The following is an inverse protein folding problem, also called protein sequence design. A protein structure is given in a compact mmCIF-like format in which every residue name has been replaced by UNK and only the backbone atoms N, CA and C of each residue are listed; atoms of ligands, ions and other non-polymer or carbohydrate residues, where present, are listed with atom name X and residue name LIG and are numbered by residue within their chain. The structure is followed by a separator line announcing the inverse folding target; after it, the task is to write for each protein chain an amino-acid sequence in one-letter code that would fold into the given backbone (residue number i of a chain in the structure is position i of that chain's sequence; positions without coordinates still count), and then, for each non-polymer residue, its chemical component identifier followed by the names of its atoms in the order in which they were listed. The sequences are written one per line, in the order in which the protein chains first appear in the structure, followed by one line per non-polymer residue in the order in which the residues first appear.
data_IF_937022522313
#
_entry.id   IF_937022522313
#
_cell.length_a   1.000
_cell.length_b   1.000
_cell.length_c   1.000
_cell.angle_alpha   90.00
_cell.angle_beta   90.00
_cell.angle_gamma   90.00
#
_symmetry.space_group_name_H-M   'P 1'
#
loop_
_entity.id
_entity.type
_entity.pdbx_description
1 polymer ?
#
# COMPACT_ATOMS: atom_id res chain seq x y z
N UNK A 1 -38.57 0.87 -3.26
CA UNK A 1 -38.25 2.32 -3.16
C UNK A 1 -37.37 2.19 -4.18
N UNK A 2 -37.55 4.19 -4.93
CA UNK A 2 -37.34 4.89 -6.20
C UNK A 2 -35.81 4.73 -5.38
N UNK A 3 -35.02 5.04 -6.96
CA UNK A 3 -33.64 4.98 -6.74
C UNK A 3 -33.64 6.97 -7.33
N UNK A 4 -32.96 7.42 -6.88
CA UNK A 4 -32.81 8.87 -7.45
C UNK A 4 -30.91 9.05 -7.73
N UNK A 5 -31.83 10.05 -8.51
CA UNK A 5 -30.19 10.36 -10.31
C UNK A 5 -29.54 11.76 -10.03
N UNK A 6 -28.72 12.16 -9.56
CA UNK A 6 -27.76 13.05 -9.83
C UNK A 6 -27.04 13.20 -10.57
N UNK A 7 -26.47 14.61 -11.26
CA UNK A 7 -25.71 14.68 -12.36
C UNK A 7 -24.39 14.48 -12.04
N UNK A 8 -23.24 13.78 -12.44
CA UNK A 8 -21.98 14.11 -12.21
C UNK A 8 -21.68 15.51 -12.63
N UNK A 9 -20.88 15.97 -11.52
CA UNK A 9 -20.78 17.62 -11.98
C UNK A 9 -19.56 18.28 -13.43
N UNK A 10 -18.35 17.15 -12.62
CA UNK A 10 -17.25 17.49 -13.94
C UNK A 10 -17.89 17.02 -15.80
N UNK A 11 -18.96 16.08 -15.46
CA UNK A 11 -19.47 15.36 -16.94
C UNK A 11 -20.55 16.76 -17.82
N UNK A 12 -20.33 17.84 -17.20
CA UNK A 12 -21.04 18.78 -18.03
C UNK A 12 -22.52 18.61 -18.00
N UNK A 13 -23.24 17.58 -17.47
CA UNK A 13 -24.64 17.23 -18.18
C UNK A 13 -25.00 16.01 -18.42
N UNK A 14 -23.74 15.02 -18.88
CA UNK A 14 -23.96 14.20 -19.75
C UNK A 14 -24.01 13.06 -19.40
N UNK A 15 -23.45 12.76 -18.18
CA UNK A 15 -23.90 11.40 -17.06
C UNK A 15 -24.38 11.76 -15.76
N UNK A 16 -25.22 11.11 -15.68
CA UNK A 16 -25.62 10.73 -13.75
C UNK A 16 -25.32 9.64 -12.94
N UNK A 17 -25.19 9.81 -11.39
CA UNK A 17 -25.03 8.53 -10.80
C UNK A 17 -26.27 8.44 -9.52
N UNK A 18 -26.71 7.59 -9.73
CA UNK A 18 -27.70 7.06 -9.11
C UNK A 18 -26.98 7.00 -7.41
N UNK A 19 -28.05 7.07 -6.32
CA UNK A 19 -27.88 6.41 -5.10
C UNK A 19 -27.24 4.91 -4.81
N UNK A 20 -27.97 3.99 -5.70
CA UNK A 20 -28.00 2.45 -5.75
C UNK A 20 -26.36 2.61 -6.39
N UNK A 21 -25.40 3.77 -6.48
CA UNK A 21 -24.04 3.33 -7.21
C UNK A 21 -24.20 2.87 -8.85
N UNK A 22 -25.34 3.15 -9.64
CA UNK A 22 -25.30 3.14 -11.09
C UNK A 22 -24.86 4.37 -11.65
N UNK A 23 -24.04 4.26 -13.17
CA UNK A 23 -24.11 5.33 -14.10
C UNK A 23 -24.57 5.40 -14.81
N UNK A 24 -25.42 6.65 -15.66
CA UNK A 24 -26.41 6.42 -16.85
C UNK A 24 -26.16 7.92 -17.75
N UNK A 25 -26.03 7.13 -18.45
CA UNK A 25 -26.16 8.60 -19.71
C UNK A 25 -27.24 9.96 -19.56
N UNK A 26 -27.15 11.06 -19.39
CA UNK A 26 -28.33 11.83 -19.05
C UNK A 26 -29.34 12.41 -20.33
N UNK A 27 -28.13 12.49 -21.55
CA UNK A 27 -28.17 12.98 -22.65
C UNK A 27 -28.21 12.10 -23.75
N UNK A 28 -28.71 12.16 -25.00
CA UNK A 28 -28.81 11.45 -25.93
C UNK A 28 -27.03 11.64 -26.85
N UNK A 29 -26.56 10.35 -27.45
CA UNK A 29 -25.61 10.70 -28.25
C UNK A 29 -25.92 10.04 -29.01
N UNK A 30 -24.74 9.96 -30.48
CA UNK A 30 -24.64 9.89 -31.63
C UNK A 30 -25.33 8.05 -31.39
N UNK A 31 -24.71 7.60 -30.73
CA UNK A 31 -25.46 5.87 -30.47
C UNK A 31 -26.07 5.35 -29.61
N UNK A 32 -25.69 6.31 -28.81
CA UNK A 32 -26.28 5.88 -27.43
C UNK A 32 -27.59 6.45 -26.73
N UNK A 33 -28.76 6.21 -26.92
CA UNK A 33 -29.52 6.99 -26.00
C UNK A 33 -29.37 7.88 -24.01
N UNK A 34 -30.54 8.61 -23.93
CA UNK A 34 -30.29 9.01 -22.43
C UNK A 34 -31.05 7.87 -21.83
N UNK A 35 -30.68 8.14 -20.92
CA UNK A 35 -31.09 6.83 -20.03
C UNK A 35 -30.44 5.15 -19.81
N UNK A 36 -29.51 5.47 -20.88
CA UNK A 36 -28.65 4.48 -20.81
C UNK A 36 -27.39 3.64 -19.97
N UNK A 37 -27.97 2.36 -18.90
CA UNK A 37 -26.90 2.31 -17.87
C UNK A 37 -25.53 1.77 -18.69
N UNK A 38 -24.83 2.64 -17.83
CA UNK A 38 -23.12 2.54 -18.28
C UNK A 38 -22.44 0.96 -17.53
N UNK A 39 -21.92 -0.35 -18.38
CA UNK A 39 -21.52 -1.31 -18.02
C UNK A 39 -20.58 -0.67 -16.57
N UNK A 40 -20.85 -1.95 -16.21
CA UNK A 40 -19.77 -1.59 -14.71
C UNK A 40 -18.76 -3.03 -15.07
N UNK A 41 -17.20 -2.60 -14.88
CA UNK A 41 -16.38 -3.24 -13.96
C UNK A 41 -15.60 -3.41 -13.12
N UNK A 42 -14.72 -4.88 -12.69
CA UNK A 42 -14.83 -4.43 -11.48
C UNK A 42 -12.82 -4.65 -11.73
N UNK A 43 -12.22 -3.48 -10.58
CA UNK A 43 -11.00 -3.42 -10.86
C UNK A 43 -10.05 -4.70 -9.75
N UNK A 44 -8.62 -5.04 -9.94
CA UNK A 44 -8.50 -5.72 -9.45
C UNK A 44 -8.36 -5.53 -7.98
N UNK A 45 -8.47 -4.41 -7.00
CA UNK A 45 -8.67 -4.10 -5.96
C UNK A 45 -9.73 -4.21 -5.53
N UNK A 46 -10.63 -4.83 -5.95
CA UNK A 46 -12.55 -5.14 -5.83
C UNK A 46 -13.50 -3.91 -6.18
N UNK A 47 -12.91 -2.36 -6.48
CA UNK A 47 -13.71 -1.28 -6.35
C UNK A 47 -14.15 -1.71 -8.10
N UNK A 48 -15.81 -0.95 -8.00
CA UNK A 48 -16.42 -0.88 -9.30
C UNK A 48 -16.14 0.47 -10.10
N UNK A 49 -16.29 0.54 -11.57
CA UNK A 49 -15.96 1.83 -12.72
C UNK A 49 -16.56 1.33 -13.40
N UNK A 50 -16.95 2.65 -14.30
CA UNK A 50 -17.46 2.47 -16.22
C UNK A 50 -16.30 3.29 -16.46
N UNK A 51 -16.62 2.83 -17.63
CA UNK A 51 -15.70 3.92 -18.75
C UNK A 51 -16.78 4.64 -19.78
N UNK A 52 -17.11 6.26 -19.85
CA UNK A 52 -17.36 7.20 -19.91
C UNK A 52 -16.34 7.45 -21.09
N UNK A 53 -17.22 8.33 -22.09
CA UNK A 53 -16.71 9.32 -23.50
C UNK A 53 -17.19 10.37 -23.42
N UNK A 54 -16.21 11.31 -22.77
CA UNK A 54 -16.91 13.13 -22.93
C UNK A 54 -15.31 13.59 -23.97
N UNK A 55 -16.13 14.40 -24.62
CA UNK A 55 -14.98 15.17 -25.69
C UNK A 55 -13.91 14.64 -26.64
N UNK A 56 -14.44 13.49 -26.80
CA UNK A 56 -13.57 12.48 -27.80
C UNK A 56 -12.99 11.58 -26.64
N UNK A 57 -12.86 11.63 -25.70
CA UNK A 57 -11.98 11.26 -24.63
C UNK A 57 -12.48 9.62 -23.63
N UNK A 58 -11.60 9.08 -23.58
CA UNK A 58 -12.22 8.02 -22.49
C UNK A 58 -11.50 8.89 -21.01
N UNK A 59 -12.95 8.12 -20.27
CA UNK A 59 -12.36 8.30 -18.49
C UNK A 59 -13.73 7.47 -17.90
N UNK A 60 -12.58 6.89 -16.85
CA UNK A 60 -13.40 6.03 -15.84
C UNK A 60 -13.94 7.36 -14.80
N UNK A 61 -15.13 6.60 -14.45
CA UNK A 61 -15.92 6.68 -13.48
C UNK A 61 -15.87 5.68 -12.45
N UNK A 62 -15.23 6.27 -11.00
CA UNK A 62 -15.56 5.47 -10.22
C UNK A 62 -16.83 5.51 -9.33
N UNK A 63 -17.97 4.53 -9.21
CA UNK A 63 -18.82 4.67 -8.78
C UNK A 63 -19.12 5.20 -7.64
N UNK A 64 -18.35 4.76 -6.19
CA UNK A 64 -18.08 4.95 -4.66
C UNK A 64 -18.15 6.70 -5.22
N UNK A 65 -16.72 7.16 -5.50
CA UNK A 65 -16.78 7.98 -5.54
C UNK A 65 -17.48 9.48 -6.25
N UNK A 66 -17.90 8.89 -7.41
CA UNK A 66 -19.17 9.61 -7.67
C UNK A 66 -20.69 9.71 -7.07
N UNK A 67 -21.10 8.71 -6.22
CA UNK A 67 -22.24 8.89 -5.22
C UNK A 67 -21.96 9.50 -4.01
N UNK A 68 -20.85 9.39 -3.45
CA UNK A 68 -20.26 9.78 -2.35
C UNK A 68 -20.29 11.63 -2.36
N UNK A 69 -20.13 12.04 -3.84
CA UNK A 69 -20.08 13.61 -3.82
C UNK A 69 -21.44 13.89 -4.24
N UNK A 70 -22.22 13.25 -5.14
CA UNK A 70 -23.55 13.50 -5.38
C UNK A 70 -24.34 13.56 -4.28
N UNK A 71 -24.94 12.48 -3.21
CA UNK A 71 -25.11 12.48 -2.42
C UNK A 71 -24.94 12.29 -0.81
N UNK A 72 -23.49 12.15 0.03
CA UNK A 72 -23.22 12.31 0.50
C UNK A 72 -22.68 13.44 1.13
N UNK A 73 -22.85 14.51 2.26
CA UNK A 73 -22.33 15.57 2.84
C UNK A 73 -20.89 15.23 2.85
N UNK A 74 -20.34 16.47 2.46
CA UNK A 74 -18.97 16.76 3.24
C UNK A 74 -18.37 18.16 3.48
N UNK A 75 -18.61 18.32 4.80
CA UNK A 75 -18.27 19.90 5.00
C UNK A 75 -17.27 19.71 5.52
N UNK A 76 -16.33 18.79 6.02
CA UNK A 76 -14.79 18.71 6.50
C UNK A 76 -13.97 18.27 5.56
N UNK A 77 -14.01 18.49 4.01
CA UNK A 77 -13.79 18.59 2.44
C UNK A 77 -12.25 17.17 3.35
N UNK A 78 -13.22 16.02 3.41
CA UNK A 78 -12.42 14.82 3.52
C UNK A 78 -11.95 13.77 1.73
N UNK A 79 -10.51 13.37 2.03
CA UNK A 79 -10.78 13.19 0.67
C UNK A 79 -10.72 11.46 0.46
N UNK A 80 -11.36 10.65 1.13
CA UNK A 80 -11.45 8.73 1.16
C UNK A 80 -12.75 9.01 1.48
N UNK A 81 -13.39 7.71 0.68
CA UNK A 81 -14.34 7.11 0.51
C UNK A 81 -14.42 5.93 1.19
N UNK A 82 -15.18 5.84 2.60
CA UNK A 82 -14.51 4.08 2.72
C UNK A 82 -16.52 3.42 2.47
N UNK A 83 -16.17 2.32 2.55
CA UNK A 83 -17.56 1.21 2.27
C UNK A 83 -17.48 0.99 3.56
N UNK A 84 -18.93 0.56 4.36
CA UNK A 84 -18.80 0.76 5.72
C UNK A 84 -19.14 -0.45 6.10
N UNK A 85 -19.62 -1.49 5.25
CA UNK A 85 -19.76 -3.20 5.30
C UNK A 85 -18.49 -3.46 4.92
N UNK A 86 -17.59 -2.95 4.02
CA UNK A 86 -16.12 -3.64 3.39
C UNK A 86 -15.90 -3.97 2.19
N UNK A 87 -17.38 -4.24 1.55
CA UNK A 87 -17.86 -4.69 0.47
C UNK A 87 -17.39 -3.39 -0.51
N UNK A 88 -16.42 -3.67 -1.47
CA UNK A 88 -15.82 -2.44 -2.42
C UNK A 88 -16.93 -2.27 -3.88
N UNK A 89 -17.75 -3.57 -3.47
CA UNK A 89 -18.70 -3.15 -4.72
C UNK A 89 -20.21 -2.81 -4.34
N UNK A 90 -20.21 -2.46 -2.90
CA UNK A 90 -21.79 -2.34 -2.25
C UNK A 90 -21.55 -0.59 -2.53
N UNK A 91 -21.92 -0.31 -3.58
CA UNK A 91 -21.43 1.56 -4.09
C UNK A 91 -23.18 2.48 -3.55
N UNK A 92 -23.80 1.46 -2.56
CA UNK A 92 -25.25 2.49 -2.05
C UNK A 92 -25.00 3.31 -1.18
N UNK A 93 -25.54 4.79 -1.82
CA UNK A 93 -25.07 5.84 -0.65
C UNK A 93 -25.26 5.80 1.01
N UNK A 94 -26.30 4.82 1.52
CA UNK A 94 -26.08 4.43 2.30
C UNK A 94 -25.38 3.10 3.70
N UNK A 95 -24.21 3.21 2.69
CA UNK A 95 -23.31 2.13 2.65
C UNK A 95 -22.01 3.01 2.89
N UNK A 96 -21.74 4.35 1.64
CA UNK A 96 -20.64 4.79 1.78
C UNK A 96 -20.59 6.18 3.03
N UNK A 97 -19.25 6.29 3.53
CA UNK A 97 -18.96 7.79 4.16
C UNK A 97 -17.76 8.22 3.76
N UNK A 98 -17.59 9.52 4.17
CA UNK A 98 -16.52 10.42 3.72
C UNK A 98 -15.98 10.01 4.87
N UNK A 99 -14.38 9.84 5.17
CA UNK A 99 -13.48 9.68 6.08
C UNK A 99 -11.63 10.14 5.68
N UNK A 100 -11.29 10.29 6.59
CA UNK A 100 -9.40 10.42 6.67
C UNK A 100 -8.62 9.32 6.55
N UNK A 101 -7.71 8.93 6.48
CA UNK A 101 -6.66 8.11 5.89
C UNK A 101 -6.55 7.26 7.21
N UNK A 102 -6.63 8.41 8.57
CA UNK A 102 -6.34 7.43 9.52
C UNK A 102 -7.87 6.81 10.26
N UNK A 103 -8.86 7.40 9.58
CA UNK A 103 -10.10 6.89 10.18
C UNK A 103 -10.62 5.25 9.31
N UNK A 104 -10.14 5.55 8.23
CA UNK A 104 -10.37 4.25 7.23
C UNK A 104 -9.64 3.11 7.54
N UNK A 105 -8.18 3.57 7.70
CA UNK A 105 -7.06 2.82 7.91
C UNK A 105 -7.71 1.87 9.63
N UNK A 106 -8.10 2.86 10.61
CA UNK A 106 -8.90 2.47 11.70
C UNK A 106 -10.06 1.18 11.55
N UNK A 107 -11.12 1.79 10.75
CA UNK A 107 -12.15 0.86 10.29
C UNK A 107 -11.49 -0.72 9.86
N UNK A 108 -10.41 -0.67 8.64
CA UNK A 108 -10.27 -1.73 8.16
C UNK A 108 -9.41 -2.67 9.23
N UNK A 109 -9.14 -1.80 10.34
CA UNK A 109 -8.18 -2.89 11.20
C UNK A 109 -9.25 -3.63 12.18
N UNK A 110 -10.11 -2.66 12.66
CA UNK A 110 -11.71 -2.90 13.79
C UNK A 110 -12.43 -3.66 12.91
N UNK A 111 -12.62 -3.39 12.09
CA UNK A 111 -14.32 -3.93 11.82
C UNK A 111 -13.71 -5.21 10.72
N UNK A 112 -12.56 -4.84 9.65
CA UNK A 112 -12.49 -6.35 8.87
C UNK A 112 -11.74 -6.76 9.00
N UNK A 113 -10.89 -6.92 10.53
CA UNK A 113 -9.83 -7.71 10.61
C UNK A 113 -8.49 -7.34 10.15
N UNK A 114 -8.32 -6.35 9.17
CA UNK A 114 -6.95 -5.72 8.54
C UNK A 114 -5.62 -5.59 9.55
N UNK A 115 -4.69 -6.43 9.45
CA UNK A 115 -3.85 -6.43 10.28
C UNK A 115 -2.27 -5.74 9.67
N UNK A 116 -2.51 -5.05 8.30
CA UNK A 116 -1.43 -4.55 7.40
C UNK A 116 -1.22 -5.61 6.47
N UNK A 117 -0.14 -4.95 6.13
CA UNK A 117 0.91 -6.05 5.06
C UNK A 117 1.40 -6.88 5.84
N UNK A 118 1.37 -8.13 5.92
CA UNK A 118 2.55 -9.12 6.84
C UNK A 118 4.03 -9.05 6.58
N UNK A 119 4.04 -8.67 7.45
CA UNK A 119 5.44 -8.44 7.82
C UNK A 119 6.47 -9.32 7.12
N UNK A 120 7.72 -8.76 6.34
CA UNK A 120 8.52 -9.12 5.68
C UNK A 120 9.57 -10.19 7.14
N UNK A 121 9.36 -11.55 7.12
CA UNK A 121 10.07 -12.38 7.90
C UNK A 121 11.99 -11.92 7.38
N UNK A 122 12.85 -11.87 8.76
CA UNK A 122 13.62 -11.52 8.91
C UNK A 122 14.48 -12.35 9.39
N UNK A 123 15.95 -12.90 9.32
CA UNK A 123 16.44 -13.88 9.65
C UNK A 123 18.05 -12.58 10.44
N UNK A 124 18.16 -13.56 11.84
CA UNK A 124 19.25 -12.70 12.63
C UNK A 124 20.62 -13.63 12.66
N UNK A 125 21.66 -13.14 12.40
CA UNK A 125 22.77 -13.86 11.79
C UNK A 125 24.04 -13.40 12.51
N UNK A 126 25.02 -14.16 13.13
CA UNK A 126 25.98 -14.08 13.45
C UNK A 126 27.27 -13.29 12.87
N UNK A 127 28.16 -13.03 13.39
CA UNK A 127 29.29 -13.11 12.73
C UNK A 127 29.95 -13.87 11.92
N UNK A 128 29.92 -15.12 12.63
CA UNK A 128 30.17 -16.43 12.16
C UNK A 128 29.11 -17.08 11.00
N UNK A 129 28.69 -16.31 10.74
CA UNK A 129 27.44 -17.20 9.70
C UNK A 129 26.07 -17.95 10.09
N UNK A 130 26.48 -17.83 11.54
CA UNK A 130 25.10 -18.60 12.06
C UNK A 130 23.90 -18.04 12.37
N UNK A 131 22.58 -18.62 12.09
CA UNK A 131 21.04 -18.09 12.43
C UNK A 131 20.51 -18.44 13.60
N UNK A 132 20.86 -17.53 14.44
CA UNK A 132 20.07 -17.40 15.92
C UNK A 132 19.08 -17.19 15.99
N UNK A 133 17.96 -16.50 15.24
CA UNK A 133 16.22 -16.28 15.18
C UNK A 133 15.95 -15.62 14.39
N UNK A 134 14.91 -16.24 14.04
CA UNK A 134 14.05 -15.77 13.19
C UNK A 134 12.90 -15.20 13.67
N UNK A 135 12.55 -13.54 12.93
CA UNK A 135 11.31 -12.78 13.07
C UNK A 135 10.49 -13.21 11.89
N UNK A 136 9.21 -12.54 12.01
CA UNK A 136 7.97 -12.61 11.52
C UNK A 136 7.87 -11.30 10.71
N UNK A 137 8.54 -10.39 11.15
CA UNK A 137 8.81 -9.13 11.20
C UNK A 137 10.12 -8.26 11.19
N UNK A 138 10.68 -7.11 10.53
CA UNK A 138 11.39 -6.18 11.17
C UNK A 138 11.10 -5.24 12.41
N UNK A 139 9.68 -5.19 12.35
CA UNK A 139 9.19 -4.21 13.73
C UNK A 139 9.47 -5.79 14.95
N UNK A 140 8.94 -6.45 14.81
CA UNK A 140 9.14 -7.60 15.97
C UNK A 140 10.64 -7.96 16.13
N UNK A 141 11.81 -8.22 15.20
CA UNK A 141 13.17 -8.22 15.39
C UNK A 141 13.41 -7.04 15.96
N UNK A 142 13.04 -5.66 15.98
CA UNK A 142 13.55 -4.71 16.57
C UNK A 142 12.87 -4.62 17.78
N UNK A 143 11.64 -4.70 18.39
CA UNK A 143 11.19 -4.85 19.46
C UNK A 143 11.85 -6.13 20.55
N UNK A 144 12.74 -6.96 20.01
CA UNK A 144 13.86 -7.93 20.70
C UNK A 144 15.10 -7.29 21.01
N UNK A 145 15.37 -5.96 20.15
CA UNK A 145 16.50 -5.65 20.93
C UNK A 145 16.14 -4.26 21.39
N UNK A 146 15.17 -4.46 21.82
CA UNK A 146 14.87 -3.27 22.52
C UNK A 146 15.46 -1.88 22.45
N UNK A 147 15.19 -0.62 23.17
CA UNK A 147 15.80 0.63 22.72
C UNK A 147 15.00 1.70 21.86
N UNK A 148 15.38 2.48 21.31
CA UNK A 148 14.74 3.42 19.89
C UNK A 148 13.89 2.37 18.97
N UNK A 149 12.79 1.80 18.86
CA UNK A 149 12.07 0.69 18.30
C UNK A 149 12.23 1.29 16.20
N UNK A 150 12.13 2.45 16.39
CA UNK A 150 11.94 3.41 15.26
C UNK A 150 13.19 3.00 14.42
N UNK A 151 14.02 3.62 14.85
CA UNK A 151 15.83 3.85 14.56
C UNK A 151 15.86 2.06 14.11
N UNK A 152 16.12 0.80 15.27
CA UNK A 152 16.10 -0.27 15.36
C UNK A 152 15.12 -0.26 14.02
N UNK A 153 14.49 -0.53 13.95
CA UNK A 153 13.87 -0.92 12.43
C UNK A 153 14.13 -0.40 11.48
N UNK A 154 14.70 1.11 11.15
CA UNK A 154 15.54 1.48 10.09
C UNK A 154 16.46 1.05 9.75
N UNK A 155 17.26 0.56 10.65
CA UNK A 155 19.11 0.22 10.64
C UNK A 155 18.61 -1.23 10.26
N UNK A 156 17.86 -2.26 10.54
CA UNK A 156 17.88 -3.66 10.07
C UNK A 156 17.07 -3.35 8.72
N UNK A 157 16.21 -2.69 8.39
CA UNK A 157 15.62 -2.83 7.18
C UNK A 157 16.63 -2.12 6.34
N UNK A 158 17.52 -1.59 6.62
CA UNK A 158 18.91 -0.83 5.43
C UNK A 158 19.84 -1.91 5.49
N UNK A 159 19.80 -3.29 6.29
CA UNK A 159 20.74 -3.99 6.43
C UNK A 159 20.37 -5.19 5.32
N UNK A 160 18.98 -5.03 5.64
CA UNK A 160 18.14 -6.43 4.59
C UNK A 160 18.44 -5.86 3.24
N UNK A 161 18.35 -4.98 3.00
CA UNK A 161 18.45 -4.28 1.35
C UNK A 161 19.84 -3.99 0.81
N UNK A 162 20.72 -3.85 1.33
CA UNK A 162 21.84 -3.71 1.28
C UNK A 162 22.78 -5.18 0.98
N UNK A 163 21.81 -5.95 1.71
CA UNK A 163 22.38 -7.52 1.41
C UNK A 163 21.59 -7.88 0.39
N UNK A 164 19.80 -7.44 0.15
CA UNK A 164 19.60 -7.99 -1.05
C UNK A 164 20.25 -7.70 -2.31
N UNK A 165 20.66 -6.56 -2.27
CA UNK A 165 21.37 -5.69 -3.60
C UNK A 165 23.08 -6.23 -3.70
N UNK A 166 23.69 -6.37 -2.62
CA UNK A 166 24.88 -6.90 -2.37
C UNK A 166 25.82 -5.77 -2.81
N UNK A 167 25.38 -4.74 -2.04
CA UNK A 167 26.26 -3.45 -1.72
C UNK A 167 27.19 -3.62 -0.32
N UNK A 168 27.00 -4.42 0.61
CA UNK A 168 27.61 -5.08 1.61
C UNK A 168 28.36 -4.03 2.55
N UNK A 169 27.49 -2.47 2.26
CA UNK A 169 28.08 -1.22 2.41
C UNK A 169 28.00 -1.10 4.65
N UNK A 170 26.72 -1.22 5.10
CA UNK A 170 26.21 -1.71 5.93
C UNK A 170 25.92 -3.03 6.24
N UNK A 171 26.68 -4.09 6.55
CA UNK A 171 25.98 -5.56 6.90
C UNK A 171 25.56 -6.14 8.26
N UNK A 172 26.13 -5.07 9.25
CA UNK A 172 25.70 -5.14 10.74
C UNK A 172 24.94 -4.10 11.07
N UNK A 173 23.81 -4.88 12.29
CA UNK A 173 23.34 -3.94 13.12
C UNK A 173 23.20 -4.46 14.31
N UNK A 174 23.85 -3.75 15.62
CA UNK A 174 23.74 -4.78 16.66
C UNK A 174 24.80 -5.61 17.00
N UNK A 175 25.95 -5.61 16.14
CA UNK A 175 26.64 -7.13 15.95
C UNK A 175 25.97 -8.35 15.04
N UNK A 176 25.07 -8.06 14.55
CA UNK A 176 24.38 -9.19 13.91
C UNK A 176 24.00 -8.59 12.27
N UNK A 177 24.28 -9.95 11.37
CA UNK A 177 23.66 -9.55 10.16
C UNK A 177 22.26 -9.97 10.01
N UNK A 178 21.27 -8.95 9.01
CA UNK A 178 20.32 -8.99 9.05
C UNK A 178 19.58 -9.57 7.80
N UNK A 179 19.35 -10.05 7.60
CA UNK A 179 18.59 -10.39 6.00
C UNK A 179 16.96 -10.90 6.29
N UNK A 180 16.42 -10.64 4.86
CA UNK A 180 15.41 -11.43 4.54
C UNK A 180 15.31 -12.54 4.59
N UNK A 181 13.89 -13.51 4.70
CA UNK A 181 14.27 -14.81 5.04
C UNK A 181 13.75 -15.40 3.41
N UNK A 182 13.18 -14.81 2.71
CA UNK A 182 13.38 -15.28 1.03
C UNK A 182 14.77 -14.78 0.62
N UNK A 183 15.56 -14.32 0.89
CA UNK A 183 17.10 -14.14 0.21
C UNK A 183 18.01 -14.63 0.74
N UNK A 184 17.70 -15.31 2.07
CA UNK A 184 18.81 -15.88 2.63
C UNK A 184 19.43 -17.47 1.63
N UNK A 185 20.65 -17.42 1.58
CA UNK A 185 21.64 -18.10 0.84
C UNK A 185 23.03 -18.44 1.77
N UNK A 186 23.23 -19.63 2.21
CA UNK A 186 25.02 -19.75 2.67
C UNK A 186 25.74 -19.03 2.01
N UNK A 187 25.67 -18.89 0.83
CA UNK A 187 26.73 -18.10 -0.52
C UNK A 187 26.82 -16.78 -0.09
N UNK A 188 25.67 -16.14 -0.58
CA UNK A 188 25.67 -14.76 0.27
C UNK A 188 25.99 -14.29 1.47
N UNK A 189 25.69 -14.91 2.34
CA UNK A 189 26.43 -14.45 3.46
C UNK A 189 28.34 -14.86 3.75
N UNK A 190 28.41 -15.56 3.44
CA UNK A 190 29.71 -15.81 2.98
C UNK A 190 30.66 -14.72 2.40
N UNK A 191 29.97 -14.47 1.08
CA UNK A 191 30.03 -13.46 0.12
C UNK A 191 30.32 -11.98 1.08
N UNK A 192 29.26 -11.53 2.26
CA UNK A 192 29.12 -10.45 2.71
C UNK A 192 30.29 -10.66 3.77
N UNK A 193 30.17 -11.65 4.44
CA UNK A 193 31.86 -12.16 6.01
C UNK A 193 33.04 -11.34 5.13
N UNK A 194 33.24 -12.38 4.13
CA UNK A 194 34.60 -11.85 3.01
C UNK A 194 34.53 -10.66 2.26
N UNK A 195 33.84 -9.75 2.37
CA UNK A 195 33.70 -8.28 2.04
C UNK A 195 34.15 -8.06 3.32
N UNK A 196 33.79 -8.07 4.23
CA UNK A 196 33.73 -7.30 5.79
C UNK A 196 35.38 -7.77 6.08
N UNK A 197 36.12 -8.57 5.97
CA UNK A 197 37.35 -9.26 5.86
C UNK A 197 38.00 -8.23 5.68
N UNK A 198 37.99 -8.08 4.07
CA UNK A 198 38.98 -7.02 3.39
C UNK A 198 38.79 -6.29 3.68
N UNK A 199 38.25 -5.03 3.96
CA UNK A 199 37.16 -3.93 4.87
C UNK A 199 38.57 -3.53 5.86
N UNK A 200 38.16 -4.38 6.89
CA UNK A 200 38.85 -4.29 8.10
C UNK A 200 39.88 -4.94 7.85
N UNK A 201 40.93 -5.77 6.74
CA UNK A 201 42.27 -5.14 6.88
C UNK A 201 42.80 -3.99 5.84
N UNK A 202 41.70 -3.80 4.90
CA UNK A 202 42.50 -2.22 4.49
C UNK A 202 42.81 -1.51 5.42
N UNK A 203 41.41 -1.00 5.95
CA UNK A 203 41.52 0.09 7.25
C UNK A 203 42.60 -0.08 8.00
N UNK A 204 42.77 -1.00 8.71
CA UNK A 204 44.02 -1.04 9.35
C UNK A 204 45.66 -1.16 8.65
N UNK A 205 45.58 -1.46 7.24
CA UNK A 205 46.68 -0.96 6.72
C UNK A 205 46.91 0.81 6.78
N UNK A 206 45.68 0.98 6.02
CA UNK A 206 45.90 2.59 6.17
C UNK A 206 45.98 3.36 7.12
N UNK A 207 45.17 3.32 8.57
CA UNK A 207 46.26 3.70 9.76
C UNK A 207 47.59 3.11 9.82
N UNK A 208 47.89 1.95 9.36
CA UNK A 208 49.88 1.84 9.53
C UNK A 208 50.42 3.03 8.97
N UNK A 209 50.02 3.42 7.49
CA UNK A 209 50.76 4.44 7.07
C UNK A 209 50.66 5.36 6.93
N UNK A 210 49.99 6.11 8.02
CA UNK A 210 49.55 7.40 8.46
C UNK A 210 50.27 7.79 9.46
N UNK A 211 51.13 7.03 10.71
CA UNK A 211 51.87 7.34 11.68
C UNK A 211 53.88 7.16 11.28
#
# INVERSE_FOLDING_TARGET
MEEHWKTIDWSNGVYEVSDLGRIRRAVDGKHVKAGHILRTSRSPNGYLSSTAYLNRRSCTIHAHREVARAFIPNPSGRKQVNHKNGIKSDNRASNLEWVTQSENMRHAQRELGWTGRPGVPVLKITADGKVVSEYASVKEAAESLGGNTLNTRRCISAVCTQMSRKTFRKVFHKDYIWIRKSDYSKELIEEALAHLKFHRTWKRRISLCRG
#
